data_IF_488880991866
#
_entry.id   IF_488880991866
#
_cell.length_a   1.000
_cell.length_b   1.000
_cell.length_c   1.000
_cell.angle_alpha   90.00
_cell.angle_beta   90.00
_cell.angle_gamma   90.00
#
_symmetry.space_group_name_H-M   'P 1'
#
loop_
_entity.id
_entity.type
_entity.pdbx_description
1 polymer ?
#
# COMPACT_ATOMS: atom_id res chain seq x y z
N UNK A 1 5.47 -22.84 -30.95
CA UNK A 1 4.85 -22.27 -29.52
C UNK A 1 3.37 -22.10 -29.56
N UNK A 2 2.34 -23.02 -29.76
CA UNK A 2 1.13 -22.60 -29.89
C UNK A 2 0.05 -23.26 -28.59
N UNK A 3 0.83 -23.27 -27.77
CA UNK A 3 -0.60 -23.67 -26.40
C UNK A 3 0.21 -22.50 -25.02
N UNK A 4 -0.25 -22.28 -24.51
CA UNK A 4 0.37 -21.84 -23.59
C UNK A 4 -0.33 -21.03 -22.25
N UNK A 5 -1.22 -19.95 -22.55
CA UNK A 5 -1.99 -19.06 -21.71
C UNK A 5 -3.44 -19.50 -22.22
N UNK A 6 -4.49 -20.01 -20.88
CA UNK A 6 -5.85 -19.59 -21.01
C UNK A 6 -6.18 -18.18 -20.56
N UNK A 7 -5.69 -17.82 -19.42
CA UNK A 7 -6.14 -16.16 -19.31
C UNK A 7 -4.97 -15.58 -18.61
N UNK A 8 -4.53 -14.29 -18.57
CA UNK A 8 -4.13 -13.90 -17.80
C UNK A 8 -4.34 -12.88 -17.05
N UNK A 9 -4.08 -13.00 -15.58
CA UNK A 9 -4.79 -12.02 -14.58
C UNK A 9 -3.49 -10.91 -13.85
N UNK A 10 -3.46 -9.87 -14.44
CA UNK A 10 -2.71 -8.63 -14.12
C UNK A 10 -3.16 -7.76 -12.43
N UNK A 11 -1.43 -7.89 -11.96
CA UNK A 11 -1.86 -7.34 -10.74
C UNK A 11 -0.68 -6.02 -10.46
N UNK A 12 -1.27 -5.07 -10.48
CA UNK A 12 -0.53 -3.79 -10.03
C UNK A 12 -0.46 -3.49 -8.64
N UNK A 13 0.87 -2.57 -8.85
CA UNK A 13 1.68 -2.41 -7.44
C UNK A 13 2.97 -1.39 -7.58
N UNK A 14 2.48 -0.50 -8.42
CA UNK A 14 3.52 0.45 -8.05
C UNK A 14 3.61 2.11 -7.12
N UNK A 15 4.41 2.36 -6.75
CA UNK A 15 4.91 3.54 -5.80
C UNK A 15 5.92 4.07 -6.16
N UNK A 16 5.44 5.10 -7.26
CA UNK A 16 6.19 5.86 -7.91
C UNK A 16 5.65 7.57 -7.57
N UNK A 17 6.58 8.16 -6.84
CA UNK A 17 6.23 9.53 -6.67
C UNK A 17 5.06 10.07 -5.60
N UNK A 18 4.82 9.04 -4.70
CA UNK A 18 3.75 9.46 -3.83
C UNK A 18 4.09 9.25 -2.47
N UNK A 19 5.03 10.52 -2.20
CA UNK A 19 5.68 10.91 -0.45
C UNK A 19 5.23 12.56 -0.54
N UNK A 20 4.15 13.13 -1.43
CA UNK A 20 4.20 14.41 -1.20
C UNK A 20 2.48 15.24 -0.89
N UNK A 21 2.25 16.38 -0.36
CA UNK A 21 1.18 16.76 -0.38
C UNK A 21 0.63 17.97 -1.28
N UNK A 22 -0.49 18.01 -1.96
CA UNK A 22 -1.19 19.33 -2.87
C UNK A 22 -0.82 20.75 -1.98
N UNK A 23 0.05 21.41 -3.34
CA UNK A 23 -0.04 22.85 -2.37
C UNK A 23 -1.25 23.68 -1.81
N UNK A 24 -2.29 23.18 -2.05
CA UNK A 24 -3.21 23.95 -1.53
C UNK A 24 -3.99 23.96 0.17
N UNK A 25 -2.94 22.56 0.30
CA UNK A 25 -2.62 22.04 1.99
C UNK A 25 -1.25 22.79 2.23
N UNK A 26 -0.31 23.58 1.97
CA UNK A 26 0.89 24.11 2.25
C UNK A 26 2.22 22.81 2.90
N UNK A 27 2.48 23.22 3.22
CA UNK A 27 3.89 22.44 3.80
C UNK A 27 3.29 22.20 5.46
N UNK A 28 4.14 20.79 5.79
CA UNK A 28 3.51 20.16 7.04
C UNK A 28 4.80 18.99 7.77
N UNK A 29 4.81 18.37 8.55
CA UNK A 29 5.62 17.82 8.96
C UNK A 29 4.72 16.41 10.06
N UNK A 30 5.53 15.60 9.52
CA UNK A 30 4.24 14.31 10.26
C UNK A 30 5.66 13.68 11.41
N UNK A 31 5.17 12.99 11.87
CA UNK A 31 5.73 11.70 12.88
C UNK A 31 6.23 10.44 12.54
N UNK A 32 7.54 10.30 12.29
CA UNK A 32 7.97 8.77 11.85
C UNK A 32 8.82 8.61 12.69
N UNK A 33 9.44 7.61 12.31
CA UNK A 33 10.69 6.48 12.91
C UNK A 33 11.89 6.42 11.45
N UNK A 34 13.38 6.70 11.83
CA UNK A 34 14.11 6.42 10.80
C UNK A 34 14.92 5.01 11.55
N UNK A 35 14.88 3.76 10.21
CA UNK A 35 14.65 2.58 9.93
C UNK A 35 15.92 1.82 9.11
N UNK A 36 17.05 1.46 10.35
CA UNK A 36 18.02 0.93 8.93
C UNK A 36 17.17 -0.15 7.61
N UNK A 37 17.48 0.05 6.67
CA UNK A 37 17.17 -0.85 5.49
C UNK A 37 17.91 -2.10 5.43
N UNK A 38 17.53 -3.53 4.99
CA UNK A 38 18.33 -4.64 4.71
C UNK A 38 19.23 -4.50 3.88
N UNK A 39 20.27 -4.62 3.76
CA UNK A 39 21.82 -3.79 2.47
C UNK A 39 21.41 -4.54 1.23
N UNK A 40 20.76 -5.73 0.98
CA UNK A 40 20.09 -6.31 -0.10
C UNK A 40 19.21 -6.24 -0.62
N UNK A 41 17.98 -6.61 0.34
CA UNK A 41 16.33 -6.75 -0.09
C UNK A 41 15.63 -5.00 0.10
N UNK A 42 16.50 -4.21 0.29
CA UNK A 42 16.00 -2.69 0.63
C UNK A 42 14.72 -2.92 1.37
N UNK A 43 14.13 -3.65 2.39
CA UNK A 43 13.09 -3.17 3.09
C UNK A 43 13.36 -2.69 4.57
N UNK A 44 12.45 -1.93 5.47
CA UNK A 44 13.07 -1.50 6.35
C UNK A 44 13.05 -2.77 7.67
N UNK A 45 14.40 -2.68 7.79
CA UNK A 45 14.84 -4.11 8.67
C UNK A 45 14.59 -3.78 10.37
N UNK A 46 13.07 -4.36 10.64
CA UNK A 46 13.16 -4.37 12.04
C UNK A 46 13.50 -5.21 13.17
N UNK A 47 14.14 -6.26 12.52
CA UNK A 47 14.80 -7.24 13.00
C UNK A 47 15.81 -7.18 14.30
N UNK A 48 16.25 -6.26 14.98
CA UNK A 48 17.14 -5.68 15.40
C UNK A 48 16.69 -4.09 16.13
N UNK A 49 16.64 -4.43 17.21
CA UNK A 49 16.40 -2.63 17.94
C UNK A 49 17.23 -1.72 17.69
N UNK A 50 18.53 -1.84 17.47
CA UNK A 50 19.42 -0.74 17.10
C UNK A 50 19.38 -0.61 15.48
N UNK A 51 18.24 -1.02 14.62
CA UNK A 51 18.11 -0.63 13.89
C UNK A 51 17.43 0.50 13.44
N UNK A 52 16.20 0.67 14.79
CA UNK A 52 15.43 1.89 14.90
C UNK A 52 15.95 2.89 15.72
N UNK A 53 16.89 3.95 15.04
CA UNK A 53 17.45 5.08 15.31
C UNK A 53 16.99 6.12 15.90
N UNK A 54 15.95 6.81 15.91
CA UNK A 54 15.63 7.64 15.67
C UNK A 54 13.93 7.51 15.78
N UNK A 55 13.40 8.74 16.72
CA UNK A 55 12.07 9.26 16.25
C UNK A 55 11.84 10.86 15.89
N UNK A 56 11.39 11.26 15.45
CA UNK A 56 11.36 12.75 14.78
C UNK A 56 10.19 12.92 14.03
N UNK A 57 9.90 14.40 13.85
CA UNK A 57 9.42 15.36 12.59
C UNK A 57 10.04 14.77 11.36
N UNK A 58 9.58 14.87 10.30
CA UNK A 58 10.13 14.59 8.85
C UNK A 58 9.15 15.43 8.06
N UNK A 59 9.55 16.50 7.27
CA UNK A 59 8.64 17.44 6.01
C UNK A 59 8.39 16.60 5.00
N UNK A 60 7.10 16.96 4.75
CA UNK A 60 6.48 16.56 3.69
C UNK A 60 6.25 17.63 2.81
N UNK A 61 7.30 16.97 1.57
CA UNK A 61 7.45 18.01 0.67
C UNK A 61 6.11 18.30 -0.18
N UNK A 62 5.80 19.85 -0.92
CA UNK A 62 4.92 19.86 -1.65
C UNK A 62 5.14 19.42 -3.21
N UNK A 63 3.90 19.15 -3.63
CA UNK A 63 3.72 18.16 -5.13
C UNK A 63 3.70 19.83 -6.11
N UNK A 64 4.82 19.45 -7.50
CA UNK A 64 4.28 20.41 -8.17
C UNK A 64 3.27 19.43 -9.10
N UNK A 65 2.78 20.65 -10.42
CA UNK A 65 2.54 19.85 -11.40
C UNK A 65 3.52 18.77 -12.32
N UNK A 66 3.88 18.66 -12.21
CA UNK A 66 5.17 17.58 -12.53
C UNK A 66 4.95 16.40 -12.18
N UNK A 67 5.56 16.45 -10.56
CA UNK A 67 5.01 15.67 -9.57
C UNK A 67 3.57 14.88 -9.67
N UNK A 68 2.64 15.50 -9.73
CA UNK A 68 1.29 15.33 -9.92
C UNK A 68 0.83 14.47 -11.31
N UNK A 69 1.18 15.02 -12.26
CA UNK A 69 0.86 14.30 -14.02
C UNK A 69 1.77 12.73 -14.09
N UNK A 70 2.91 12.66 -13.36
CA UNK A 70 3.60 11.52 -13.22
C UNK A 70 3.28 10.74 -12.21
N UNK A 71 2.74 11.07 -11.06
CA UNK A 71 1.47 10.44 -10.28
C UNK A 71 0.29 9.68 -10.83
N UNK A 72 -0.39 10.60 -11.15
CA UNK A 72 -1.22 10.12 -11.75
C UNK A 72 -1.55 9.06 -12.90
N UNK A 73 -0.05 9.13 -14.00
CA UNK A 73 0.34 8.70 -14.87
C UNK A 73 0.59 6.92 -14.32
N UNK A 74 1.56 6.66 -13.53
CA UNK A 74 2.29 5.69 -12.68
C UNK A 74 1.36 4.81 -12.01
N UNK A 75 0.56 5.93 -11.13
CA UNK A 75 -0.67 5.41 -10.18
C UNK A 75 -1.86 5.37 -9.86
N UNK A 76 -2.45 5.75 -11.34
CA UNK A 76 -3.71 6.02 -11.80
C UNK A 76 -3.83 5.64 -13.07
N UNK A 77 -3.27 5.41 -13.88
CA UNK A 77 -3.69 5.02 -15.33
C UNK A 77 -2.93 4.19 -16.01
N UNK A 78 -1.81 3.70 -15.17
CA UNK A 78 -0.91 2.51 -15.74
C UNK A 78 -1.17 1.09 -15.63
N UNK A 79 -2.66 1.17 -15.35
CA UNK A 79 -3.18 -0.25 -15.34
C UNK A 79 -4.16 -0.23 -17.10
N UNK A 80 -4.37 0.58 -17.73
CA UNK A 80 -4.71 0.96 -19.16
C UNK A 80 -3.31 0.47 -20.37
N UNK A 81 -1.98 0.90 -19.64
CA UNK A 81 -1.23 0.56 -20.39
C UNK A 81 -0.70 -0.98 -20.79
N UNK A 82 -1.41 -1.49 -19.49
CA UNK A 82 -1.27 -2.82 -19.42
C UNK A 82 -2.52 -3.76 -20.15
N UNK A 83 -3.41 -3.50 -19.96
CA UNK A 83 -4.87 -4.02 -20.26
C UNK A 83 -5.19 -4.02 -21.49
N UNK A 84 -5.28 -2.93 -22.09
CA UNK A 84 -4.95 -2.78 -23.48
C UNK A 84 -4.82 -3.65 -24.47
N UNK A 85 -3.07 -3.59 -24.61
CA UNK A 85 -2.15 -4.42 -25.28
C UNK A 85 -2.83 -6.44 -25.02
N UNK A 86 -2.51 -6.50 -23.41
CA UNK A 86 -3.14 -7.95 -23.91
C UNK A 86 -4.59 -8.38 -24.15
N UNK A 87 -5.40 -7.17 -23.59
CA UNK A 87 -6.87 -7.67 -24.49
C UNK A 87 -5.95 -7.85 -26.06
N UNK A 88 -6.07 -6.79 -27.04
CA UNK A 88 -5.65 -6.83 -28.07
C UNK A 88 -5.39 -8.16 -28.79
N UNK A 89 -3.77 -8.91 -27.97
CA UNK A 89 -3.13 -10.20 -28.10
C UNK A 89 -4.09 -11.39 -27.79
N UNK A 90 -5.52 -11.33 -27.21
CA UNK A 90 -6.22 -12.46 -27.13
C UNK A 90 -5.58 -12.97 -25.19
N UNK A 91 -5.09 -12.23 -24.46
CA UNK A 91 -4.90 -12.60 -23.12
C UNK A 91 -5.90 -12.61 -22.32
N UNK A 92 -6.48 -11.78 -22.33
CA UNK A 92 -7.55 -11.13 -21.18
C UNK A 92 -9.15 -12.14 -22.27
N UNK A 93 -9.14 -12.81 -20.97
CA UNK A 93 -10.70 -13.73 -21.17
C UNK A 93 -11.89 -12.77 -20.01
N UNK A 94 -12.88 -12.90 -20.31
CA UNK A 94 -14.42 -12.42 -19.93
C UNK A 94 -14.66 -13.26 -19.16
N UNK A 95 -15.28 -13.11 -18.00
CA UNK A 95 -15.48 -13.90 -16.42
C UNK A 95 -14.17 -14.23 -16.02
N UNK A 96 -13.53 -14.62 -16.73
CA UNK A 96 -11.96 -15.48 -15.88
C UNK A 96 -10.63 -14.06 -15.41
N UNK A 97 -10.26 -13.56 -15.90
CA UNK A 97 -9.39 -12.85 -16.11
C UNK A 97 -9.92 -11.67 -15.02
N UNK A 98 -8.74 -11.37 -14.16
CA UNK A 98 -8.76 -10.70 -13.26
C UNK A 98 -7.68 -9.46 -13.51
N UNK A 99 -7.87 -8.51 -12.58
CA UNK A 99 -7.16 -7.22 -13.14
C UNK A 99 -7.62 -6.30 -11.64
N UNK A 100 -6.86 -6.43 -11.04
CA UNK A 100 -6.48 -5.82 -9.48
C UNK A 100 -5.30 -4.84 -9.18
N UNK A 101 -5.22 -4.38 -8.46
CA UNK A 101 -4.54 -3.51 -7.33
C UNK A 101 -4.68 -3.36 -5.71
N UNK A 102 -3.34 -3.40 -5.40
CA UNK A 102 -2.98 -3.00 -4.19
C UNK A 102 -3.53 -1.67 -3.83
N UNK A 103 -4.11 -2.00 -2.44
CA UNK A 103 -5.09 -0.50 -2.42
C UNK A 103 -4.58 0.11 -1.02
N UNK A 104 -4.58 0.74 -0.90
CA UNK A 104 -3.89 1.46 1.22
C UNK A 104 -4.97 2.39 1.08
N UNK A 105 -6.39 1.68 1.82
CA UNK A 105 -6.93 2.42 2.28
C UNK A 105 -7.43 3.69 3.32
N UNK A 106 -6.90 4.89 3.18
CA UNK A 106 -5.89 6.29 3.71
C UNK A 106 -7.55 6.65 4.68
N UNK A 107 -6.72 7.25 5.65
CA UNK A 107 -7.96 8.40 6.25
C UNK A 107 -7.66 9.65 5.21
N UNK A 108 -8.88 10.75 5.14
CA UNK A 108 -9.07 11.81 3.86
C UNK A 108 -8.13 12.81 4.37
N UNK A 109 -7.89 12.87 5.43
CA UNK A 109 -7.02 13.97 6.20
C UNK A 109 -5.58 13.30 6.56
N UNK A 110 -5.29 12.01 6.06
CA UNK A 110 -3.86 11.83 5.67
C UNK A 110 -2.97 12.75 5.12
N UNK A 111 -1.86 13.41 5.60
CA UNK A 111 -1.19 14.32 5.04
C UNK A 111 -0.66 13.93 3.57
N UNK A 112 -0.44 12.80 3.48
CA UNK A 112 0.67 12.47 2.57
C UNK A 112 -0.60 11.56 1.38
N UNK A 113 -1.06 10.45 1.92
CA UNK A 113 -2.32 10.05 0.82
C UNK A 113 -3.37 10.59 0.69
N UNK A 114 -4.32 11.19 1.72
CA UNK A 114 -5.39 11.94 1.94
C UNK A 114 -5.32 13.08 1.05
N UNK A 115 -4.60 13.95 1.81
CA UNK A 115 -4.32 15.53 0.75
C UNK A 115 -3.00 15.24 -0.32
N UNK A 116 -2.30 14.63 -0.97
CA UNK A 116 -1.66 14.10 -1.66
C UNK A 116 -2.07 13.66 -2.63
N UNK A 117 -1.24 14.05 -4.38
CA UNK A 117 -1.49 13.25 -5.32
C UNK A 117 -2.05 12.11 -5.56
N UNK A 118 -1.68 11.29 -4.62
CA UNK A 118 -1.96 9.53 -4.39
C UNK A 118 -3.18 9.52 -4.05
N UNK A 119 -3.92 10.58 -3.78
CA UNK A 119 -5.47 10.24 -3.44
C UNK A 119 -6.51 10.47 -4.52
N UNK A 120 -5.81 11.32 -5.37
CA UNK A 120 -6.36 11.90 -7.11
C UNK A 120 -5.89 10.28 -8.15
N UNK A 121 -4.85 9.77 -7.71
CA UNK A 121 -3.91 8.40 -8.38
C UNK A 121 -4.95 7.39 -7.97
N UNK A 122 -5.49 7.25 -6.82
CA UNK A 122 -6.42 6.52 -6.82
C UNK A 122 -7.96 6.63 -7.24
N UNK A 123 -8.23 7.62 -7.38
CA UNK A 123 -9.28 7.65 -8.25
C UNK A 123 -8.91 6.98 -9.46
N UNK A 124 -8.34 7.80 -10.34
CA UNK A 124 -8.07 7.30 -11.62
C UNK A 124 -7.55 5.69 -11.48
N UNK A 125 -7.10 5.33 -10.85
CA UNK A 125 -7.00 3.44 -10.68
C UNK A 125 -7.67 3.03 -10.73
N UNK A 126 -9.11 3.35 -9.67
CA UNK A 126 -10.36 2.36 -9.97
C UNK A 126 -11.30 3.04 -11.22
N UNK A 127 -11.30 4.06 -11.53
CA UNK A 127 -11.85 4.22 -12.69
C UNK A 127 -11.21 3.43 -14.24
N UNK A 128 -9.82 3.64 -13.95
CA UNK A 128 -9.29 2.40 -14.61
C UNK A 128 -9.45 1.16 -14.83
N UNK A 129 -9.83 0.83 -13.94
CA UNK A 129 -10.33 -0.79 -13.80
C UNK A 129 -11.68 -0.87 -14.09
N UNK A 130 -12.10 0.30 -13.71
CA UNK A 130 -14.43 -0.10 -14.13
C UNK A 130 -14.04 -0.16 -15.59
N UNK A 131 -13.17 0.78 -16.29
CA UNK A 131 -13.36 0.87 -17.88
C UNK A 131 -12.77 -0.47 -18.22
N UNK A 132 -11.55 -1.06 -17.48
CA UNK A 132 -11.28 -2.54 -18.25
C UNK A 132 -12.38 -3.55 -18.30
N UNK A 133 -13.49 -3.94 -17.07
CA UNK A 133 -14.18 -4.49 -16.80
C UNK A 133 -15.01 -4.48 -17.78
N UNK A 134 -15.48 -3.03 -17.77
CA UNK A 134 -16.42 -2.62 -18.94
C UNK A 134 -16.55 -3.44 -20.35
N UNK A 135 -15.30 -2.66 -20.62
CA UNK A 135 -14.36 -2.87 -22.11
C UNK A 135 -14.28 -4.59 -22.43
N UNK A 136 -13.84 -4.94 -21.30
CA UNK A 136 -13.21 -6.39 -21.56
C UNK A 136 -13.67 -7.89 -20.50
N UNK A 137 -15.03 -7.10 -19.93
CA UNK A 137 -15.48 -8.28 -19.11
C UNK A 137 -14.73 -8.87 -18.14
N UNK A 138 -13.40 -8.53 -18.11
CA UNK A 138 -12.66 -8.97 -16.84
C UNK A 138 -12.81 -8.57 -15.17
N UNK A 139 -13.04 -9.55 -14.25
CA UNK A 139 -12.97 -8.94 -12.94
C UNK A 139 -12.03 -7.88 -12.77
N UNK A 140 -12.78 -6.67 -12.01
CA UNK A 140 -11.78 -6.00 -11.73
C UNK A 140 -11.75 -5.56 -9.95
N UNK A 141 -10.56 -5.77 -9.00
CA UNK A 141 -10.78 -6.23 -7.80
C UNK A 141 -9.45 -4.77 -7.13
N UNK A 142 -10.33 -4.65 -6.31
CA UNK A 142 -8.91 -3.93 -5.20
C UNK A 142 -9.05 -4.16 -4.30
N UNK A 143 -7.34 -5.31 -3.93
CA UNK A 143 -7.16 -5.81 -2.78
C UNK A 143 -6.91 -4.78 -2.33
N UNK A 144 -7.51 -4.58 -0.43
CA UNK A 144 -7.45 -3.38 0.37
C UNK A 144 -6.87 -4.41 0.92
N UNK A 145 -5.50 -3.44 2.03
CA UNK A 145 -4.13 -4.38 2.56
C UNK A 145 -3.97 -3.68 3.67
N UNK A 146 -3.33 -3.73 4.23
CA UNK A 146 -2.57 -2.47 5.66
C UNK A 146 -1.42 -2.87 5.65
N UNK A 147 -0.98 -1.85 6.09
CA UNK A 147 0.46 -0.91 6.43
C UNK A 147 1.13 -2.16 5.96
N UNK A 148 2.42 -2.24 5.23
CA UNK A 148 3.38 -3.61 4.91
C UNK A 148 4.86 -2.56 4.81
N UNK A 149 5.91 -3.37 4.87
CA UNK A 149 7.21 -3.24 5.49
C UNK A 149 7.46 -3.51 3.96
N UNK A 150 7.22 -2.60 3.32
CA UNK A 150 7.98 -2.38 1.68
C UNK A 150 8.62 -1.41 1.40
N UNK A 151 9.64 -1.35 0.94
CA UNK A 151 10.58 0.17 -0.04
C UNK A 151 9.51 1.07 -0.07
N UNK A 152 8.98 0.84 -0.78
CA UNK A 152 7.68 2.05 -0.85
C UNK A 152 7.22 2.72 0.50
N UNK A 153 7.02 2.07 1.12
CA UNK A 153 6.49 2.02 2.33
C UNK A 153 7.18 3.36 3.07
N UNK A 154 9.06 2.89 3.30
CA UNK A 154 9.45 3.67 3.58
C UNK A 154 10.40 4.98 3.52
N UNK A 155 9.77 4.88 2.12
CA UNK A 155 9.64 6.61 1.52
C UNK A 155 8.77 7.24 1.39
N UNK A 156 7.82 6.93 2.64
CA UNK A 156 6.70 7.25 2.75
C UNK A 156 6.95 8.42 4.09
N UNK A 157 6.73 9.61 3.98
CA UNK A 157 7.25 10.46 5.57
C UNK A 157 5.78 10.04 6.14
N UNK A 158 6.21 9.43 7.81
CA UNK A 158 5.49 8.43 8.25
C UNK A 158 4.86 7.08 8.73
N UNK A 159 5.41 6.72 7.09
CA UNK A 159 5.24 5.06 6.96
C UNK A 159 5.83 4.15 7.76
N UNK A 160 7.41 4.41 7.93
CA UNK A 160 7.89 3.49 8.89
C UNK A 160 7.14 3.38 10.40
N UNK A 161 6.60 5.05 11.14
CA UNK A 161 5.89 5.03 12.32
C UNK A 161 4.20 4.14 12.22
N UNK A 162 3.79 4.20 11.01
CA UNK A 162 2.58 3.23 10.86
C UNK A 162 2.58 2.25 10.78
N UNK A 163 3.63 1.22 10.12
CA UNK A 163 3.77 -0.02 9.54
C UNK A 163 4.20 -0.78 11.35
N UNK A 164 5.37 0.44 11.81
CA UNK A 164 5.55 0.18 13.14
C UNK A 164 4.67 -0.34 13.91
N UNK A 165 3.83 0.89 14.51
CA UNK A 165 3.20 0.79 15.22
C UNK A 165 1.45 0.05 15.11
N UNK A 166 0.80 -0.30 13.71
CA UNK A 166 -0.03 -1.14 13.22
C UNK A 166 0.59 -1.98 13.76
N UNK A 167 1.98 -3.07 13.27
CA UNK A 167 2.00 -3.37 13.27
C UNK A 167 2.23 -4.70 15.07
N UNK A 168 2.62 -3.66 16.19
CA UNK A 168 2.71 -3.72 17.35
C UNK A 168 1.33 -4.18 18.14
N UNK A 169 0.28 -3.17 17.48
CA UNK A 169 -1.29 -3.14 17.62
C UNK A 169 -1.41 -4.01 17.58
N UNK A 170 -1.63 -4.41 16.33
CA UNK A 170 -2.14 -5.92 15.98
C UNK A 170 -2.12 -7.00 16.24
N UNK A 171 -0.20 -7.09 16.60
CA UNK A 171 0.47 -8.46 17.35
C UNK A 171 -0.23 -8.70 18.90
N UNK A 172 -0.41 -7.33 19.51
CA UNK A 172 -0.72 -7.47 21.13
C UNK A 172 -1.96 -8.09 20.41
N UNK A 173 -3.19 -7.57 19.47
CA UNK A 173 -4.68 -8.26 19.19
C UNK A 173 -4.90 -9.83 19.19
N UNK A 174 -3.01 -10.73 18.48
CA UNK A 174 -3.45 -11.55 17.79
C UNK A 174 -3.98 -11.87 16.44
N UNK A 175 -3.68 -10.21 15.81
CA UNK A 175 -4.28 -9.95 14.52
C UNK A 175 -3.32 -9.84 13.36
N UNK A 176 -1.96 -9.62 13.43
CA UNK A 176 -1.07 -9.72 12.45
C UNK A 176 -0.78 -10.15 11.61
N UNK A 177 -0.85 -10.13 10.41
CA UNK A 177 -0.80 -11.17 9.52
C UNK A 177 0.39 -10.58 8.19
N UNK A 178 1.61 -11.42 8.11
CA UNK A 178 3.05 -11.04 7.70
C UNK A 178 3.00 -11.18 5.83
N UNK A 179 3.44 -10.62 5.08
CA UNK A 179 3.21 -10.73 3.41
C UNK A 179 2.89 -11.95 3.14
N UNK A 180 3.34 -13.21 3.79
CA UNK A 180 3.64 -14.45 3.10
C UNK A 180 1.85 -14.89 3.16
N UNK A 181 1.12 -14.67 4.80
CA UNK A 181 -0.16 -14.89 4.88
C UNK A 181 -1.01 -13.96 3.89
N UNK A 182 -0.65 -12.73 3.83
CA UNK A 182 -1.66 -11.96 3.07
C UNK A 182 -1.58 -12.20 1.39
N UNK A 183 -0.08 -12.88 1.22
CA UNK A 183 0.03 -13.13 -0.46
C UNK A 183 -0.94 -14.11 -0.51
N UNK A 184 -1.05 -15.27 0.50
CA UNK A 184 -1.69 -16.26 0.23
C UNK A 184 -3.39 -15.90 0.25
N UNK A 185 -3.98 -15.22 1.45
CA UNK A 185 -5.02 -14.78 1.44
C UNK A 185 -5.46 -13.75 0.22
N UNK A 186 -5.08 -13.40 -0.25
CA UNK A 186 -5.16 -12.58 -1.63
C UNK A 186 -5.30 -13.57 -3.33
N UNK A 187 -5.12 -14.72 -2.94
CA UNK A 187 -5.72 -15.59 -3.89
C UNK A 187 -7.05 -15.99 -3.89
N UNK A 188 -7.58 -15.96 -2.58
CA UNK A 188 -9.24 -15.66 -2.67
C UNK A 188 -9.78 -14.63 -4.23
N UNK A 189 -9.19 -13.84 -4.28
CA UNK A 189 -9.87 -12.84 -6.06
C UNK A 189 -9.46 -13.86 -7.23
N UNK A 190 -9.30 -15.22 -7.08
CA UNK A 190 -8.89 -16.03 -7.88
C UNK A 190 -9.91 -16.91 -8.14
N UNK A 191 -10.36 -17.31 -7.08
CA UNK A 191 -11.55 -18.38 -7.10
C UNK A 191 -12.76 -18.28 -8.26
N UNK A 192 -13.58 -19.87 -8.75
CA UNK A 192 -14.31 -19.14 -9.57
C UNK A 192 -15.63 -18.03 -9.10
N UNK A 193 -16.09 -18.41 -8.06
CA UNK A 193 -17.30 -17.81 -7.04
C UNK A 193 -17.05 -16.68 -6.45
N UNK A 194 -15.51 -15.95 -6.51
CA UNK A 194 -15.43 -15.06 -6.24
C UNK A 194 -16.12 -13.67 -7.26
N UNK A 195 -17.05 -12.97 -6.49
CA UNK A 195 -17.85 -12.03 -7.57
C UNK A 195 -17.72 -9.97 -6.76
N UNK A 196 -16.66 -10.00 -5.72
CA UNK A 196 -16.73 -9.01 -5.36
C UNK A 196 -15.61 -8.02 -6.19
N UNK A 197 -16.29 -6.88 -6.25
CA UNK A 197 -15.17 -5.56 -6.49
C UNK A 197 -14.11 -5.34 -5.28
N UNK A 198 -14.12 -5.97 -4.34
CA UNK A 198 -12.71 -5.61 -3.04
C UNK A 198 -12.98 -6.95 -2.59
N UNK A 199 -11.45 -6.94 -2.59
CA UNK A 199 -11.01 -8.32 -1.27
C UNK A 199 -10.30 -7.64 -0.13
N UNK A 200 -10.92 -6.78 1.16
CA UNK A 200 -10.50 -6.49 2.37
C UNK A 200 -10.03 -7.83 3.05
N UNK A 201 -8.43 -7.42 3.23
CA UNK A 201 -7.49 -8.17 3.97
C UNK A 201 -6.80 -6.63 5.16
N UNK A 202 -7.59 -6.16 4.90
CA UNK A 202 -7.19 -5.05 6.16
C UNK A 202 -8.07 -4.81 7.14
N UNK A 203 -9.45 -5.20 7.56
CA UNK A 203 -10.28 -4.73 8.27
C UNK A 203 -9.82 -4.67 9.46
N UNK A 204 -8.91 -5.72 10.28
CA UNK A 204 -8.26 -5.42 11.80
C UNK A 204 -7.50 -3.87 11.64
N UNK A 205 -6.24 -3.98 10.80
CA UNK A 205 -6.18 -2.35 10.73
C UNK A 205 -6.54 -1.34 10.56
N UNK A 206 -7.68 -1.01 9.66
CA UNK A 206 -8.74 -0.13 9.95
C UNK A 206 -9.26 -0.02 11.15
N UNK A 207 -9.70 -1.19 11.85
CA UNK A 207 -10.15 -0.69 13.19
C UNK A 207 -9.42 -0.41 14.43
N UNK A 208 -7.91 -0.71 13.97
CA UNK A 208 -7.26 -0.11 14.97
C UNK A 208 -6.33 1.10 15.27
N UNK A 209 -6.67 2.06 13.64
CA UNK A 209 -6.46 3.36 13.75
C UNK A 209 -6.59 4.25 14.79
N UNK A 210 -7.67 4.46 15.06
CA UNK A 210 -7.70 5.17 16.60
C UNK A 210 -7.02 5.14 17.70
N UNK A 211 -6.46 3.72 17.78
CA UNK A 211 -5.60 3.24 18.82
C UNK A 211 -3.97 3.74 18.66
N UNK A 212 -3.79 4.04 17.03
CA UNK A 212 -2.76 4.12 16.28
C UNK A 212 -2.68 5.44 16.50
N UNK A 213 -3.41 6.16 16.26
CA UNK A 213 -3.13 7.43 16.71
C UNK A 213 -2.60 7.75 17.82
N UNK A 214 -3.71 7.54 18.84
CA UNK A 214 -3.43 8.15 20.14
C UNK A 214 -2.10 7.59 20.48
N UNK A 215 -1.59 6.12 20.12
CA UNK A 215 -0.16 5.51 20.67
C UNK A 215 1.34 6.17 19.78
N UNK A 216 0.73 6.88 18.39
CA UNK A 216 1.72 7.69 18.17
C UNK A 216 2.09 9.02 18.31
N UNK A 217 0.61 9.69 18.95
CA UNK A 217 1.00 11.10 19.52
C UNK A 217 1.49 11.02 20.92
N UNK A 218 1.03 9.95 21.84
CA UNK A 218 1.75 10.33 22.93
C UNK A 218 3.32 9.42 23.24
N UNK A 219 3.89 8.36 21.89
CA UNK A 219 5.21 8.02 21.91
C UNK A 219 6.12 9.15 22.06
N UNK A 220 7.26 8.70 22.84
CA UNK A 220 8.43 9.74 23.12
C UNK A 220 10.00 8.96 22.77
N UNK A 221 10.69 9.82 22.21
CA UNK A 221 11.94 8.62 21.62
C UNK A 221 12.69 8.05 22.95
N UNK A 222 12.55 8.12 24.17
CA UNK A 222 12.34 6.77 25.54
C UNK A 222 11.50 5.73 25.31
N UNK A 223 10.73 6.02 24.77
CA UNK A 223 9.78 4.47 24.77
C UNK A 223 9.78 3.28 23.46
N UNK A 224 10.69 4.52 22.42
CA UNK A 224 10.72 3.61 21.39
C UNK A 224 11.67 2.22 21.27
N UNK A 225 12.54 2.06 22.42
CA UNK A 225 13.50 0.59 22.32
C UNK A 225 11.88 -0.42 22.74
N UNK A 226 11.02 0.23 23.90
CA UNK A 226 10.49 -0.85 24.46
C UNK A 226 8.98 -1.28 23.35
N UNK A 227 8.23 -0.18 23.17
CA UNK A 227 7.51 -0.48 22.42
C UNK A 227 7.45 -1.19 21.09
N UNK A 228 8.75 -1.00 20.35
CA UNK A 228 9.01 -1.52 19.36
C UNK A 228 9.59 -2.89 19.38
N UNK A 229 9.92 -3.26 20.63
CA UNK A 229 10.48 -4.91 20.92
C UNK A 229 10.03 -5.87 20.57
N UNK A 230 8.91 -5.87 20.38
CA UNK A 230 8.37 -6.98 19.85
C UNK A 230 8.55 -7.21 18.33
N UNK A 231 8.85 -5.91 17.33
CA UNK A 231 9.08 -6.20 15.58
C UNK A 231 9.95 -7.06 15.98
N UNK A 232 10.99 -7.11 16.60
CA UNK A 232 12.19 -7.98 16.75
C UNK A 232 11.97 -9.30 16.80
N UNK A 233 10.77 -10.09 17.04
CA UNK A 233 10.16 -11.34 17.13
C UNK A 233 9.03 -12.09 16.39
N UNK A 234 8.81 -10.94 14.92
CA UNK A 234 8.28 -11.24 14.11
C UNK A 234 9.01 -11.72 12.85
N UNK A 235 8.12 -12.52 12.44
CA UNK A 235 7.96 -13.15 10.96
C UNK A 235 8.07 -11.93 9.90
N UNK A 236 8.16 -11.02 10.04
CA UNK A 236 8.57 -10.03 8.70
C UNK A 236 9.25 -10.60 7.57
N UNK A 237 9.55 -10.21 6.38
CA UNK A 237 9.83 -10.48 5.00
C UNK A 237 11.56 -10.45 5.57
#
# INVERSE_FOLDING_TARGET
>A
MKQKYKVVHLINGIAAGATKRYEQYGPTQVRDIDVAFHPVLQYPDFSKLENIRQLGLVDVAVANEKDIERTNLFMGTSTTLWVDPLAEAGLLKSGVSVVAFADYDFEKDDPVYGMGPLAGAKILQRESMDRAAQKYGVKAVRICYPAMDTTALGAIPGGLLMFAMTTVILNEKNAFKNLKQLAFETMEMLKQDFNSRELRLDKAFQAILPEFHKRAEALTPADVPGVFEPLTKLDLP
#
